data_IF_360279602746
#
_entry.id   IF_360279602746
#
_cell.length_a   1.000
_cell.length_b   1.000
_cell.length_c   1.000
_cell.angle_alpha   90.00
_cell.angle_beta   90.00
_cell.angle_gamma   90.00
#
_symmetry.space_group_name_H-M   'P 1'
#
loop_
_entity.id
_entity.type
_entity.pdbx_description
1 polymer ?
#
# COMPACT_ATOMS: atom_id res chain seq x y z
N UNK A 1 7.01 -24.60 9.48
CA UNK A 1 6.48 -23.42 9.00
C UNK A 1 7.85 -22.82 8.57
N UNK A 2 7.37 -21.78 7.71
CA UNK A 2 7.97 -21.26 6.97
C UNK A 2 8.16 -19.95 6.66
N UNK A 3 9.03 -18.83 6.82
CA UNK A 3 9.03 -17.47 7.10
C UNK A 3 8.87 -16.63 5.46
N UNK A 4 7.89 -16.22 5.78
CA UNK A 4 7.34 -15.30 4.53
C UNK A 4 7.86 -14.36 4.02
N UNK A 5 7.96 -13.64 5.01
CA UNK A 5 8.39 -11.95 5.30
C UNK A 5 8.45 -12.17 6.74
N UNK A 6 9.71 -10.95 7.28
CA UNK A 6 10.41 -10.98 8.28
C UNK A 6 8.90 -10.75 9.55
N UNK A 7 8.46 -11.85 10.72
CA UNK A 7 7.67 -11.99 10.90
C UNK A 7 6.47 -12.42 11.14
N UNK A 8 5.90 -12.78 9.30
CA UNK A 8 5.20 -13.47 9.03
C UNK A 8 5.55 -14.71 8.32
N UNK A 9 4.47 -15.90 9.14
CA UNK A 9 5.00 -17.28 8.89
C UNK A 9 3.94 -17.90 8.48
N UNK A 10 4.15 -18.84 7.44
CA UNK A 10 3.26 -19.85 6.93
C UNK A 10 3.44 -21.26 7.33
N UNK A 11 2.04 -22.05 7.46
CA UNK A 11 2.46 -23.62 7.76
C UNK A 11 1.22 -24.48 7.74
N UNK A 12 1.31 -25.44 8.10
CA UNK A 12 -0.12 -26.44 8.74
C UNK A 12 -0.41 -25.26 9.62
N UNK A 13 -1.90 -26.09 9.96
CA UNK A 13 -2.88 -25.95 11.37
C UNK A 13 -1.71 -26.29 12.60
N UNK A 14 -1.69 -25.37 13.47
CA UNK A 14 -0.70 -25.81 14.90
C UNK A 14 -1.90 -26.76 15.50
N UNK A 15 -0.93 -27.13 16.48
CA UNK A 15 -2.01 -28.31 17.64
C UNK A 15 -0.69 -27.69 18.70
N UNK A 16 -1.58 -27.92 20.53
CA UNK A 16 -0.89 -27.72 21.19
C UNK A 16 0.65 -28.29 21.24
N UNK A 17 1.02 -29.44 20.59
CA UNK A 17 2.44 -29.47 20.26
C UNK A 17 3.79 -28.47 19.86
N UNK A 18 2.89 -27.58 19.11
CA UNK A 18 3.47 -26.42 18.11
C UNK A 18 3.55 -25.18 19.01
N UNK A 19 3.24 -25.00 20.58
CA UNK A 19 3.26 -23.83 20.99
C UNK A 19 4.43 -23.78 21.29
N UNK A 20 5.58 -24.18 21.52
CA UNK A 20 6.93 -24.15 22.08
C UNK A 20 7.74 -23.07 20.54
N UNK A 21 7.66 -23.77 19.58
CA UNK A 21 8.04 -23.76 18.54
C UNK A 21 7.40 -22.39 17.95
N UNK A 22 6.03 -21.84 17.99
CA UNK A 22 5.41 -20.76 17.69
C UNK A 22 6.16 -19.65 18.60
N UNK A 23 6.58 -19.92 20.10
CA UNK A 23 7.13 -18.85 21.13
C UNK A 23 8.66 -18.39 20.35
N UNK A 24 9.26 -20.00 20.15
CA UNK A 24 10.19 -19.80 19.60
C UNK A 24 10.63 -18.76 18.58
N UNK A 25 9.38 -18.20 17.48
CA UNK A 25 9.37 -17.71 16.16
C UNK A 25 8.92 -16.74 17.05
N UNK A 26 8.74 -16.64 17.87
CA UNK A 26 8.12 -15.41 18.59
C UNK A 26 6.34 -14.58 17.64
N UNK A 27 6.19 -15.98 17.14
CA UNK A 27 4.39 -15.79 17.03
C UNK A 27 3.70 -15.04 18.14
N UNK A 28 2.58 -13.77 18.02
CA UNK A 28 1.68 -14.01 19.28
C UNK A 28 0.24 -13.15 18.36
N UNK A 29 0.10 -13.50 17.10
CA UNK A 29 -1.09 -13.48 16.29
C UNK A 29 -0.95 -14.76 15.80
N UNK A 30 -2.44 -15.45 15.55
CA UNK A 30 -2.51 -17.05 14.36
C UNK A 30 -3.84 -16.18 13.82
N UNK A 31 -4.05 -16.41 12.13
CA UNK A 31 -4.89 -16.25 11.14
C UNK A 31 -5.03 -18.04 10.98
N UNK A 32 -6.06 -18.27 10.99
CA UNK A 32 -6.98 -19.56 10.67
C UNK A 32 -7.67 -19.52 9.93
N UNK A 33 -7.41 -20.50 8.54
CA UNK A 33 -8.48 -20.23 7.43
C UNK A 33 -8.47 -21.95 7.21
N UNK A 34 -9.69 -22.77 7.61
CA UNK A 34 -9.82 -23.86 7.69
C UNK A 34 -11.47 -24.34 8.30
N UNK A 35 -11.55 -25.51 8.24
CA UNK A 35 -13.07 -26.07 8.35
C UNK A 35 -13.31 -26.12 9.86
N UNK A 36 -12.40 -25.77 10.76
CA UNK A 36 -12.81 -25.82 12.79
C UNK A 36 -11.42 -24.86 13.29
N UNK A 37 -12.18 -23.92 14.47
CA UNK A 37 -11.65 -23.24 14.90
C UNK A 37 -9.90 -24.16 15.56
N UNK A 38 -9.32 -23.43 16.07
CA UNK A 38 -8.20 -24.00 17.17
C UNK A 38 -8.93 -23.88 18.38
N UNK A 39 -8.42 -24.47 18.97
CA UNK A 39 -9.19 -24.76 20.75
C UNK A 39 -8.55 -23.51 21.23
N UNK A 40 -9.92 -22.85 21.41
CA UNK A 40 -9.47 -21.11 21.91
C UNK A 40 -8.64 -21.25 23.45
N UNK A 41 -8.55 -22.51 24.66
CA UNK A 41 -8.18 -23.08 25.66
C UNK A 41 -6.39 -23.13 25.47
N UNK A 42 -6.11 -23.51 24.62
CA UNK A 42 -5.01 -24.37 24.11
C UNK A 42 -3.87 -22.82 23.86
N UNK A 43 -5.00 -22.03 23.13
CA UNK A 43 -4.42 -21.33 22.42
C UNK A 43 -4.71 -19.46 23.13
N UNK A 44 -5.25 -19.30 23.91
CA UNK A 44 -5.80 -18.62 24.97
C UNK A 44 -4.36 -16.98 24.54
N UNK A 45 -2.91 -17.46 24.71
CA UNK A 45 -2.22 -16.84 24.98
C UNK A 45 -1.96 -15.71 23.42
N UNK A 46 -2.83 -15.96 22.39
CA UNK A 46 -2.29 -15.69 20.60
C UNK A 46 -3.62 -14.87 20.81
N UNK A 47 -3.62 -13.51 20.05
CA UNK A 47 -4.32 -13.05 19.49
C UNK A 47 -5.02 -13.92 18.24
N UNK A 48 -6.26 -14.93 18.49
CA UNK A 48 -6.66 -15.65 17.00
C UNK A 48 -7.54 -15.14 16.47
N UNK A 49 -7.46 -15.49 15.05
CA UNK A 49 -8.81 -15.24 13.82
C UNK A 49 -8.73 -16.29 13.57
N UNK A 50 -10.49 -16.82 13.48
CA UNK A 50 -10.17 -17.77 12.11
C UNK A 50 -11.39 -17.55 11.58
N UNK A 51 -11.57 -18.13 10.03
CA UNK A 51 -12.44 -17.76 8.94
C UNK A 51 -12.15 -19.10 8.26
N UNK A 52 -13.81 -19.60 8.30
CA UNK A 52 -14.50 -20.86 8.01
C UNK A 52 -14.22 -20.79 6.49
N UNK A 53 -13.56 -22.21 6.26
CA UNK A 53 -13.21 -22.28 4.31
C UNK A 53 -12.92 -23.77 3.96
N UNK A 54 -13.08 -24.08 3.14
CA UNK A 54 -12.96 -25.27 2.50
C UNK A 54 -11.85 -25.64 1.46
N UNK A 55 -11.16 -26.19 1.66
CA UNK A 55 -10.12 -26.81 0.40
C UNK A 55 -10.29 -27.09 -0.72
N UNK A 56 -11.58 -26.65 -1.63
CA UNK A 56 -12.08 -26.92 -2.84
C UNK A 56 -12.42 -24.96 -3.54
N UNK A 57 -12.62 -25.76 -5.15
CA UNK A 57 -12.80 -24.52 -6.25
C UNK A 57 -13.71 -23.79 -6.24
N UNK A 58 -14.99 -24.24 -5.44
CA UNK A 58 -16.11 -23.64 -4.98
C UNK A 58 -16.39 -22.51 -3.56
N UNK A 59 -14.93 -23.03 -2.57
CA UNK A 59 -15.31 -21.78 -2.02
C UNK A 59 -14.79 -20.31 -1.97
N UNK A 60 -15.56 -19.76 -1.75
CA UNK A 60 -15.11 -17.70 -1.85
C UNK A 60 -14.28 -17.52 -0.73
N UNK A 61 -12.97 -17.51 -0.99
CA UNK A 61 -12.30 -16.95 -0.33
C UNK A 61 -12.13 -15.30 -0.42
N UNK A 62 -12.46 -14.39 -1.51
CA UNK A 62 -12.75 -13.45 -1.89
C UNK A 62 -13.17 -12.69 -0.50
N UNK A 63 -14.34 -13.07 -0.24
CA UNK A 63 -14.88 -12.34 0.95
C UNK A 63 -14.19 -12.26 2.44
N UNK A 64 -12.81 -12.91 2.32
CA UNK A 64 -12.15 -12.26 3.85
C UNK A 64 -11.01 -12.17 3.76
N UNK A 65 -10.13 -11.33 1.97
CA UNK A 65 -9.34 -11.04 1.85
C UNK A 65 -8.81 -9.51 2.65
N UNK A 66 -9.89 -8.94 2.53
CA UNK A 66 -9.54 -8.05 3.55
C UNK A 66 -9.74 -7.84 5.10
N UNK A 67 -10.34 -8.38 5.78
CA UNK A 67 -10.49 -8.83 7.06
C UNK A 67 -8.73 -10.01 7.30
N UNK A 68 -8.47 -10.60 6.24
CA UNK A 68 -7.28 -11.23 6.70
C UNK A 68 -5.82 -10.19 6.40
N UNK A 69 -6.19 -9.71 5.58
CA UNK A 69 -5.02 -8.98 4.92
C UNK A 69 -4.85 -7.62 6.49
N UNK A 70 -5.87 -6.67 6.77
CA UNK A 70 -6.00 -6.18 7.85
C UNK A 70 -5.59 -6.75 9.12
N UNK A 71 -5.68 -7.98 9.71
CA UNK A 71 -5.02 -8.57 10.80
C UNK A 71 -3.63 -8.91 10.52
N UNK A 72 -3.45 -9.50 9.17
CA UNK A 72 -1.92 -9.80 9.25
C UNK A 72 -0.98 -8.42 9.47
N UNK A 73 -1.72 -7.18 8.72
CA UNK A 73 -1.02 -5.82 9.11
C UNK A 73 -1.10 -5.24 10.27
N UNK A 74 -1.99 -5.59 11.02
CA UNK A 74 -2.77 -5.08 12.61
C UNK A 74 -0.99 -5.37 13.58
N UNK A 75 -0.87 -7.12 12.96
CA UNK A 75 -0.10 -7.80 13.86
C UNK A 75 1.76 -7.55 13.32
N UNK A 76 1.55 -7.06 12.30
CA UNK A 76 2.65 -6.53 11.69
C UNK A 76 3.15 -5.82 11.63
N UNK A 77 1.99 -4.73 12.29
CA UNK A 77 1.79 -3.28 12.38
C UNK A 77 3.01 -2.78 13.73
N UNK A 78 3.83 -1.92 13.50
CA UNK A 78 4.35 -0.71 14.06
C UNK A 78 6.04 -1.69 14.55
N UNK A 79 6.40 -2.33 13.38
CA UNK A 79 7.48 -2.94 13.34
C UNK A 79 8.81 -2.41 12.57
N UNK A 80 7.99 -1.24 11.45
CA UNK A 80 8.45 -0.83 10.23
C UNK A 80 8.05 1.38 10.82
N UNK A 81 7.10 1.60 10.41
CA UNK A 81 7.10 3.03 10.38
C UNK A 81 7.39 3.42 11.65
N UNK A 82 6.04 3.32 13.03
CA UNK A 82 6.81 3.76 14.12
C UNK A 82 7.97 3.06 15.00
N UNK A 83 8.34 2.00 14.47
CA UNK A 83 9.73 1.42 15.30
C UNK A 83 10.88 2.44 14.52
N UNK A 84 10.95 2.90 13.29
CA UNK A 84 11.80 3.55 12.52
C UNK A 84 11.85 5.16 13.36
N UNK A 85 10.83 5.85 13.62
CA UNK A 85 10.77 6.75 14.90
C UNK A 85 11.35 6.40 15.94
N UNK A 86 11.30 5.69 16.11
CA UNK A 86 11.59 5.01 17.74
C UNK A 86 13.23 4.72 18.20
N UNK A 87 13.64 4.40 17.05
CA UNK A 87 14.88 4.27 17.01
C UNK A 87 15.52 5.01 16.55
N UNK A 88 15.35 6.29 15.65
CA UNK A 88 16.17 7.53 15.83
C UNK A 88 15.84 8.37 16.63
N UNK A 89 14.90 8.44 17.53
CA UNK A 89 14.61 8.68 19.17
C UNK A 89 15.61 7.98 20.08
N UNK A 90 16.33 7.00 19.82
CA UNK A 90 17.21 6.15 20.58
C UNK A 90 18.38 6.23 19.73
N UNK A 91 19.01 6.67 18.86
CA UNK A 91 20.01 7.07 17.99
C UNK A 91 19.97 8.66 18.64
N UNK A 92 19.53 9.44 18.70
CA UNK A 92 19.46 10.96 18.70
C UNK A 92 19.69 11.13 20.66
N UNK A 93 19.12 10.38 21.25
CA UNK A 93 19.27 10.66 22.73
C UNK A 93 20.26 9.91 23.09
N UNK A 94 20.95 8.94 22.61
CA UNK A 94 22.06 8.02 23.33
C UNK A 94 23.17 8.40 22.44
N UNK A 95 23.36 9.20 21.55
CA UNK A 95 24.22 9.63 20.41
C UNK A 95 24.60 8.08 19.77
N UNK A 96 24.01 7.18 19.89
CA UNK A 96 24.42 5.88 19.03
C UNK A 96 24.11 5.29 18.03
N UNK A 97 25.08 4.80 16.81
CA UNK A 97 24.96 3.87 15.70
C UNK A 97 23.69 3.57 16.03
N UNK A 98 22.32 3.55 14.37
CA UNK A 98 22.08 2.96 14.38
C UNK A 98 21.78 1.08 14.56
N UNK A 99 23.07 0.83 13.70
CA UNK A 99 22.71 -1.07 14.50
C UNK A 99 22.78 -1.38 15.98
N UNK A 100 23.48 -0.62 16.78
CA UNK A 100 23.09 -0.21 18.65
C UNK A 100 21.89 -0.01 19.13
N UNK A 101 21.03 1.35 18.12
CA UNK A 101 20.10 1.41 18.41
C UNK A 101 19.27 0.68 18.18
N UNK A 102 19.01 0.05 16.88
CA UNK A 102 17.92 -1.15 16.22
C UNK A 102 18.33 -2.47 17.57
N UNK A 103 19.25 -2.66 17.21
CA UNK A 103 19.56 -3.57 18.65
C UNK A 103 19.03 -3.52 20.02
N UNK A 104 19.13 -2.72 20.34
CA UNK A 104 18.28 -2.01 21.87
C UNK A 104 16.96 -2.26 21.78
N UNK A 105 16.51 -1.52 20.79
CA UNK A 105 14.70 -1.70 20.64
C UNK A 105 14.23 -2.91 19.88
N UNK A 106 14.95 -3.95 19.76
CA UNK A 106 14.55 -5.40 19.42
C UNK A 106 14.80 -6.05 19.92
N UNK A 107 15.47 -6.04 20.98
CA UNK A 107 15.51 -6.62 22.70
C UNK A 107 14.39 -6.37 23.18
N UNK A 108 13.43 -5.11 22.92
CA UNK A 108 12.05 -5.06 23.62
C UNK A 108 10.60 -5.17 22.89
N UNK A 109 11.13 -5.51 21.27
CA UNK A 109 9.95 -5.55 20.21
C UNK A 109 10.77 -5.98 18.98
N UNK A 110 10.28 -7.02 18.19
CA UNK A 110 10.68 -7.59 17.26
C UNK A 110 10.03 -6.16 15.65
N UNK A 111 11.41 -5.50 15.78
CA UNK A 111 11.11 -4.04 14.94
C UNK A 111 11.79 -4.28 13.22
N UNK A 112 11.49 -3.98 12.34
CA UNK A 112 12.20 -4.10 10.68
C UNK A 112 11.67 -2.90 9.94
N UNK A 113 12.08 -1.75 10.19
CA UNK A 113 12.59 -0.97 9.38
C UNK A 113 12.77 -1.26 7.64
N UNK A 114 11.57 -0.71 6.83
CA UNK A 114 12.00 -1.23 5.72
C UNK A 114 13.85 -0.81 4.91
N UNK A 115 14.18 -1.20 4.12
CA UNK A 115 15.63 -0.70 3.51
C UNK A 115 15.21 0.61 3.62
N UNK A 116 14.23 1.42 3.12
CA UNK A 116 14.58 2.63 2.83
C UNK A 116 14.34 3.64 4.06
N UNK A 117 13.88 3.23 5.34
CA UNK A 117 14.14 3.56 6.28
C UNK A 117 15.26 3.79 6.87
N UNK A 118 15.85 2.29 6.93
CA UNK A 118 17.23 2.10 7.29
C UNK A 118 18.22 2.91 6.52
N UNK A 119 18.25 3.17 5.47
CA UNK A 119 19.01 4.32 4.28
C UNK A 119 18.63 5.96 5.26
N UNK A 120 17.41 5.66 5.53
CA UNK A 120 17.54 7.21 6.20
C UNK A 120 17.70 7.08 7.63
N UNK A 121 17.80 6.25 8.28
CA UNK A 121 18.52 6.17 9.73
C UNK A 121 19.94 6.51 9.82
N UNK A 122 20.29 5.62 8.46
CA UNK A 122 21.67 5.61 8.49
C UNK A 122 22.64 7.24 8.28
N UNK A 123 21.56 8.04 7.10
CA UNK A 123 21.65 9.09 7.03
C UNK A 123 21.86 10.15 8.03
N UNK A 124 20.75 9.54 8.86
CA UNK A 124 20.52 10.50 10.11
C UNK A 124 21.91 10.57 11.42
N UNK A 125 22.33 9.18 11.21
CA UNK A 125 23.62 9.17 11.77
C UNK A 125 24.62 9.93 11.22
N UNK A 126 25.29 9.80 10.17
CA UNK A 126 25.88 10.43 9.70
C UNK A 126 25.82 12.13 9.19
N UNK A 127 24.55 12.57 9.69
CA UNK A 127 24.04 13.97 9.91
C UNK A 127 24.64 13.81 11.08
N UNK A 128 25.05 13.07 12.10
CA UNK A 128 25.32 13.60 13.27
C UNK A 128 24.14 14.12 14.77
N UNK A 129 23.20 13.37 14.41
CA UNK A 129 21.62 12.52 15.02
C UNK A 129 21.20 14.07 15.03
N UNK A 130 20.98 14.77 14.23
CA UNK A 130 20.68 16.12 13.76
C UNK A 130 19.80 16.37 12.43
N UNK A 131 19.02 16.85 12.07
CA UNK A 131 18.42 17.41 10.91
C UNK A 131 18.66 18.41 10.48
N UNK A 132 19.73 18.63 9.40
CA UNK A 132 20.08 20.44 8.52
C UNK A 132 19.47 19.85 7.23
N UNK A 133 18.54 20.38 5.82
CA UNK A 133 18.48 20.26 4.74
C UNK A 133 18.95 20.43 4.33
N UNK A 134 20.13 21.46 4.93
CA UNK A 134 20.86 22.16 3.92
C UNK A 134 22.43 21.61 4.25
N UNK A 135 22.57 20.43 4.73
CA UNK A 135 23.89 19.67 5.16
C UNK A 135 24.18 19.26 4.12
N UNK A 136 25.71 19.18 3.40
CA UNK A 136 26.54 17.97 2.34
C UNK A 136 25.96 16.66 2.19
N UNK A 137 25.50 15.96 3.55
CA UNK A 137 24.75 14.74 3.69
C UNK A 137 23.79 14.53 3.18
N UNK A 138 22.26 15.22 3.90
CA UNK A 138 20.89 15.31 3.33
C UNK A 138 20.77 15.74 1.96
N UNK A 139 21.49 16.78 1.40
CA UNK A 139 21.02 16.92 -0.48
C UNK A 139 22.10 15.76 -1.28
N UNK A 140 23.34 15.21 -0.65
CA UNK A 140 23.91 13.99 -1.36
C UNK A 140 22.57 12.80 -1.36
N UNK A 141 21.93 12.71 0.34
CA UNK A 141 21.66 11.54 0.02
C UNK A 141 19.97 11.61 -0.51
N UNK A 142 19.51 12.71 -0.63
CA UNK A 142 17.78 13.01 -1.26
C UNK A 142 18.46 13.07 -2.71
N UNK A 143 19.45 13.67 -3.12
CA UNK A 143 19.70 13.78 -4.72
C UNK A 143 19.68 12.05 -5.29
N UNK A 144 20.79 11.31 -4.24
CA UNK A 144 20.21 9.71 -4.55
C UNK A 144 18.72 9.06 -4.26
N UNK A 145 18.45 9.89 -4.08
CA UNK A 145 16.86 8.93 -3.37
C UNK A 145 15.85 9.96 -3.65
N UNK A 146 15.91 10.82 -4.78
CA UNK A 146 14.64 11.59 -5.05
C UNK A 146 13.21 11.74 -4.80
N UNK A 147 12.79 10.45 -5.07
CA UNK A 147 11.71 9.93 -4.31
C UNK A 147 11.13 9.92 -3.31
N UNK A 148 12.16 10.78 -2.19
CA UNK A 148 11.70 10.79 -1.39
C UNK A 148 11.13 12.03 -0.82
N UNK A 149 11.43 12.96 -1.86
CA UNK A 149 10.68 14.60 -1.48
C UNK A 149 9.35 14.61 -2.39
N UNK A 150 9.41 13.59 -3.51
CA UNK A 150 8.23 13.85 -4.80
C UNK A 150 6.87 14.30 -4.16
N UNK A 151 6.01 14.98 -4.25
CA UNK A 151 4.96 15.35 -3.67
C UNK A 151 3.73 14.37 -3.73
N UNK A 152 3.83 13.92 -2.40
CA UNK A 152 2.26 12.73 -2.23
C UNK A 152 1.33 13.05 -2.86
N UNK A 153 0.77 12.85 -4.41
CA UNK A 153 -0.15 12.91 -4.73
C UNK A 153 -1.00 11.90 -5.15
N UNK A 154 -1.71 11.10 -4.09
CA UNK A 154 -2.50 10.18 -4.61
C UNK A 154 -4.00 10.19 -3.06
N UNK A 155 -4.89 10.35 -3.57
CA UNK A 155 -6.04 10.73 -2.03
C UNK A 155 -6.25 8.75 -2.31
N UNK A 156 -6.19 8.22 -0.79
CA UNK A 156 -6.29 7.06 -0.32
C UNK A 156 -7.83 6.88 -0.62
N UNK A 157 -8.28 6.42 -1.87
CA UNK A 157 -10.11 5.48 -1.70
C UNK A 157 -10.53 5.56 -3.04
N UNK A 158 -11.63 5.07 -3.32
CA UNK A 158 -12.43 4.51 -4.53
C UNK A 158 -13.31 6.04 -5.00
N UNK A 159 -12.66 6.33 -6.16
CA UNK A 159 -13.80 7.18 -6.75
C UNK A 159 -15.51 6.25 -6.98
N UNK A 160 -16.48 7.02 -6.34
CA UNK A 160 -17.69 6.36 -6.85
C UNK A 160 -18.52 7.38 -7.64
N UNK A 161 -19.70 6.69 -8.02
CA UNK A 161 -20.83 7.07 -9.49
C UNK A 161 -21.33 8.20 -8.08
N UNK A 162 -21.24 8.96 -8.73
CA UNK A 162 -22.65 10.82 -8.02
C UNK A 162 -23.43 10.38 -7.33
N UNK A 163 -24.36 9.54 -8.51
CA UNK A 163 -25.72 8.77 -8.47
C UNK A 163 -25.72 7.88 -7.33
N UNK A 164 -25.41 6.71 -7.11
CA UNK A 164 -25.74 5.56 -6.36
C UNK A 164 -24.38 4.87 -5.57
N UNK A 165 -23.68 5.87 -5.67
CA UNK A 165 -22.42 5.22 -4.61
C UNK A 165 -21.47 4.20 -4.73
N UNK A 166 -22.09 3.55 -6.47
CA UNK A 166 -21.01 2.61 -6.96
C UNK A 166 -19.59 2.72 -7.16
N UNK A 167 -18.81 2.18 -6.03
CA UNK A 167 -17.23 1.71 -6.58
C UNK A 167 -17.55 1.76 -8.03
N UNK A 168 -16.30 2.92 -8.91
CA UNK A 168 -16.12 3.17 -9.79
C UNK A 168 -14.44 1.99 -10.38
N UNK A 169 -13.61 2.93 -9.58
CA UNK A 169 -12.20 2.39 -9.70
C UNK A 169 -11.26 3.24 -8.59
N UNK A 170 -10.52 2.86 -7.93
CA UNK A 170 -9.44 2.93 -7.30
C UNK A 170 -8.48 3.98 -7.71
N UNK A 171 -8.22 5.16 -6.87
CA UNK A 171 -7.21 6.04 -6.50
C UNK A 171 -5.64 6.08 -7.29
N UNK A 172 -5.22 4.50 -6.77
CA UNK A 172 -4.20 3.83 -7.77
C UNK A 172 -4.23 3.75 -9.31
N UNK A 173 -5.56 3.62 -9.82
CA UNK A 173 -5.75 3.71 -11.09
C UNK A 173 -5.78 4.51 -12.23
N UNK A 174 -5.62 5.72 -11.38
CA UNK A 174 -5.30 7.25 -11.75
C UNK A 174 -4.04 7.37 -12.83
N UNK A 175 -4.36 7.41 -14.22
CA UNK A 175 -2.86 8.09 -14.82
C UNK A 175 -2.55 9.52 -14.70
N UNK A 176 -1.71 9.96 -14.05
CA UNK A 176 -1.05 10.96 -14.35
C UNK A 176 -0.51 11.57 -15.69
N UNK A 177 -0.94 12.99 -15.96
CA UNK A 177 -0.62 13.45 -17.49
C UNK A 177 -0.38 15.05 -16.82
N UNK A 178 0.72 15.22 -18.09
CA UNK A 178 0.91 16.89 -18.10
C UNK A 178 0.37 17.65 -19.33
N UNK A 179 -0.49 19.00 -18.76
CA UNK A 179 -0.80 19.40 -19.93
C UNK A 179 0.05 20.55 -20.65
N UNK A 180 -0.02 20.51 -21.71
CA UNK A 180 0.97 21.18 -22.50
C UNK A 180 0.28 22.76 -22.62
N UNK A 181 0.39 23.50 -21.63
CA UNK A 181 0.07 25.15 -22.28
C UNK A 181 1.72 25.61 -22.79
N UNK A 182 1.74 26.45 -23.99
CA UNK A 182 2.39 26.79 -24.81
C UNK A 182 2.91 28.16 -23.20
N UNK A 183 3.97 27.50 -22.60
CA UNK A 183 5.00 28.46 -22.07
C UNK A 183 5.69 27.08 -21.50
N UNK A 184 7.35 27.76 -21.12
CA UNK A 184 8.01 26.30 -20.59
C UNK A 184 8.00 26.37 -19.18
N UNK A 185 7.28 25.68 -18.24
CA UNK A 185 6.92 25.36 -17.09
C UNK A 185 7.37 23.48 -17.11
N UNK A 186 8.09 23.49 -15.85
CA UNK A 186 8.74 22.10 -16.13
C UNK A 186 8.23 21.38 -14.68
N UNK A 187 6.51 21.34 -14.02
CA UNK A 187 5.76 21.28 -13.37
C UNK A 187 4.69 19.97 -13.61
N UNK A 188 4.49 18.86 -12.97
CA UNK A 188 3.56 18.31 -12.97
C UNK A 188 2.91 18.40 -12.19
N UNK A 189 1.61 19.05 -12.83
CA UNK A 189 0.46 19.35 -11.98
C UNK A 189 -0.92 17.96 -11.98
N UNK A 190 -1.32 17.87 -10.88
CA UNK A 190 -2.52 17.26 -11.17
C UNK A 190 -3.78 17.71 -11.97
N UNK A 191 -4.59 17.24 -12.20
CA UNK A 191 -5.59 17.92 -13.84
C UNK A 191 -6.69 18.65 -12.71
N UNK A 192 -6.66 20.13 -12.92
CA UNK A 192 -7.50 20.99 -11.83
C UNK A 192 -8.79 21.01 -11.90
N UNK A 193 -9.33 20.25 -13.84
CA UNK A 193 -10.68 20.59 -14.21
C UNK A 193 -11.40 19.48 -14.19
N UNK A 194 -11.46 18.79 -13.13
CA UNK A 194 -12.67 17.52 -12.93
C UNK A 194 -12.65 16.31 -14.29
N UNK A 195 -11.41 16.07 -14.42
CA UNK A 195 -11.13 14.89 -15.41
C UNK A 195 -10.08 13.82 -14.81
N UNK A 196 -10.59 12.86 -14.54
CA UNK A 196 -9.70 11.58 -14.26
C UNK A 196 -9.43 10.52 -14.90
N UNK A 197 -8.48 10.46 -15.53
CA UNK A 197 -7.71 9.42 -16.07
C UNK A 197 -7.21 8.07 -15.79
N UNK A 198 -7.61 6.67 -16.63
CA UNK A 198 -7.42 5.74 -16.20
C UNK A 198 -6.99 4.84 -17.58
N UNK A 199 -6.19 3.49 -16.86
CA UNK A 199 -6.34 2.62 -18.08
C UNK A 199 -7.76 1.74 -18.35
N UNK A 200 -7.31 0.78 -19.25
CA UNK A 200 -9.00 -0.14 -19.31
C UNK A 200 -9.09 -1.02 -18.16
N UNK A 201 -10.35 -0.85 -17.72
CA UNK A 201 -10.48 -1.27 -16.57
C UNK A 201 -11.64 -2.53 -16.74
N UNK A 202 -11.05 -4.04 -16.18
CA UNK A 202 -12.58 -5.07 -16.54
C UNK A 202 -13.80 -4.68 -16.48
N UNK A 203 -14.54 -3.73 -15.78
CA UNK A 203 -16.25 -3.44 -15.86
C UNK A 203 -16.20 -3.01 -17.06
N UNK A 204 -14.96 -2.26 -17.63
CA UNK A 204 -15.39 -1.10 -18.88
C UNK A 204 -15.65 -2.31 -20.49
N UNK A 205 -15.28 -3.22 -20.01
CA UNK A 205 -15.18 -4.19 -21.08
C UNK A 205 -16.80 -4.37 -22.03
N UNK A 206 -17.81 -4.20 -21.48
CA UNK A 206 -19.27 -4.28 -21.71
C UNK A 206 -19.38 -2.71 -22.58
N UNK A 207 -18.68 -2.35 -22.61
CA UNK A 207 -18.98 -0.43 -23.60
C UNK A 207 -17.60 -0.31 -24.05
N UNK A 208 -16.99 -0.91 -24.60
CA UNK A 208 -15.73 -0.71 -25.50
C UNK A 208 -15.88 -1.71 -26.23
N UNK A 209 -15.86 -2.22 -26.99
CA UNK A 209 -16.58 -2.73 -28.47
C UNK A 209 -15.84 -2.31 -29.41
N UNK A 210 -15.60 -1.12 -29.44
CA UNK A 210 -15.38 -0.14 -31.02
C UNK A 210 -14.08 0.75 -29.95
N UNK A 211 -13.30 1.17 -31.35
CA UNK A 211 -11.90 2.27 -31.08
C UNK A 211 -12.35 2.85 -30.59
N UNK A 212 -13.53 3.74 -30.80
CA UNK A 212 -13.77 5.38 -29.82
C UNK A 212 -15.08 5.43 -29.45
N UNK A 213 -15.58 5.44 -28.26
CA UNK A 213 -16.83 5.74 -28.10
C UNK A 213 -17.11 7.15 -26.89
N UNK A 214 -18.34 7.43 -27.24
CA UNK A 214 -18.68 8.80 -26.51
C UNK A 214 -18.80 8.75 -24.90
N UNK A 215 -19.38 7.52 -24.63
CA UNK A 215 -20.12 7.36 -23.28
C UNK A 215 -19.55 5.85 -22.53
N UNK A 216 -19.40 5.84 -21.41
CA UNK A 216 -19.04 4.78 -20.08
C UNK A 216 -20.30 5.38 -19.16
N UNK A 217 -21.02 4.11 -18.79
CA UNK A 217 -21.92 4.48 -17.72
C UNK A 217 -21.95 3.77 -16.64
N UNK A 218 -22.32 3.99 -15.60
CA UNK A 218 -22.46 3.12 -14.36
C UNK A 218 -22.73 1.71 -14.44
N UNK A 219 -22.47 0.87 -13.74
CA UNK A 219 -23.12 -0.84 -13.83
C UNK A 219 -24.19 -0.55 -12.96
N UNK A 220 -24.20 -0.11 -12.29
CA UNK A 220 -25.19 -0.03 -11.18
C UNK A 220 -26.39 0.99 -11.64
N UNK A 221 -26.52 2.20 -11.92
CA UNK A 221 -27.47 3.26 -12.30
C UNK A 221 -27.65 3.99 -13.70
N UNK A 222 -26.96 3.31 -14.38
CA UNK A 222 -26.64 3.30 -15.97
C UNK A 222 -26.68 5.00 -16.09
N UNK A 223 -25.96 5.99 -15.15
CA UNK A 223 -25.48 7.32 -15.07
C UNK A 223 -24.26 7.22 -15.70
N UNK A 224 -24.31 8.36 -17.21
CA UNK A 224 -22.92 8.53 -17.44
C UNK A 224 -21.50 8.98 -16.70
N UNK A 225 -20.95 8.49 -17.05
CA UNK A 225 -19.50 8.51 -15.91
C UNK A 225 -18.46 9.30 -16.94
N UNK A 226 -18.37 9.41 -18.25
CA UNK A 226 -17.13 9.35 -19.31
C UNK A 226 -17.20 9.04 -20.74
N UNK A 227 -16.13 9.14 -21.31
CA UNK A 227 -15.50 8.74 -22.60
C UNK A 227 -14.80 8.25 -22.62
N UNK A 228 -14.65 7.38 -23.42
CA UNK A 228 -13.08 6.57 -23.86
C UNK A 228 -12.95 7.22 -25.61
N UNK A 229 -11.28 6.76 -26.00
CA UNK A 229 -10.68 7.15 -26.81
C UNK A 229 -9.36 6.17 -26.99
N UNK A 230 -9.72 4.61 -28.06
CA UNK A 230 -8.45 4.06 -28.05
C UNK A 230 -7.17 4.45 -29.18
N UNK A 231 -7.85 5.78 -30.03
CA UNK A 231 -6.26 6.08 -31.29
C UNK A 231 -5.80 6.78 -30.83
N UNK A 232 -5.78 7.62 -29.44
CA UNK A 232 -4.47 8.46 -28.29
C UNK A 232 -5.08 9.79 -29.28
N UNK A 233 -5.40 10.71 -28.38
CA UNK A 233 -5.05 11.88 -28.93
C UNK A 233 -3.44 12.33 -28.93
N UNK A 234 -2.85 12.87 -29.52
CA UNK A 234 -1.32 13.34 -29.47
C UNK A 234 -1.06 14.24 -28.21
N UNK A 235 -0.61 13.31 -27.15
CA UNK A 235 0.16 13.75 -25.72
C UNK A 235 1.32 13.68 -25.76
N UNK A 236 2.20 14.51 -26.62
CA UNK A 236 3.56 14.09 -26.40
C UNK A 236 4.16 13.78 -25.27
N UNK A 237 4.35 12.28 -25.22
CA UNK A 237 5.45 11.51 -24.70
C UNK A 237 4.78 9.77 -24.53
N UNK A 238 4.95 8.52 -25.38
CA UNK A 238 5.07 6.93 -25.37
C UNK A 238 3.21 6.83 -25.39
N UNK A 239 3.30 5.90 -25.86
CA UNK A 239 1.97 5.06 -26.21
C UNK A 239 1.25 4.63 -24.73
N UNK A 240 0.63 5.35 -25.06
CA UNK A 240 -0.78 4.72 -23.81
C UNK A 240 -1.61 5.38 -24.46
N UNK A 241 -2.84 4.31 -24.13
CA UNK A 241 -4.73 4.38 -24.50
C UNK A 241 -5.28 5.42 -23.36
N UNK A 242 -5.61 6.70 -23.24
CA UNK A 242 -6.05 7.64 -22.60
C UNK A 242 -7.90 7.33 -22.67
N UNK A 243 -8.03 6.69 -21.37
CA UNK A 243 -9.25 7.01 -20.71
C UNK A 243 -9.66 8.56 -20.34
N UNK A 244 -10.97 8.89 -20.74
CA UNK A 244 -11.76 10.44 -19.64
C UNK A 244 -12.84 10.26 -19.11
N UNK A 245 -12.79 10.13 -17.56
CA UNK A 245 -13.64 10.58 -16.95
C UNK A 245 -14.72 11.23 -16.19
N UNK A 246 -14.84 12.53 -16.96
CA UNK A 246 -15.48 13.65 -16.27
C UNK A 246 -16.48 13.29 -14.87
N UNK A 247 -15.74 14.07 -14.33
CA UNK A 247 -16.51 14.05 -12.87
C UNK A 247 -17.11 15.58 -12.18
N UNK A 248 -18.54 15.40 -12.55
CA UNK A 248 -18.71 17.33 -12.47
C UNK A 248 -18.70 16.98 -10.96
N UNK A 249 -17.74 17.00 -10.02
CA UNK A 249 -17.89 17.52 -8.60
C UNK A 249 -19.23 18.21 -8.13
N UNK A 250 -19.52 17.92 -6.93
CA UNK A 250 -20.46 18.38 -6.34
C UNK A 250 -20.61 17.54 -5.20
#
# INVERSE_FOLDING_TARGET
MNEILPGLWLGKRPDASSIPDLYSKKISAILTIDRRPLQPDVFSSFKVIYLPANDTPYDNLLKYFEKSINFIEENIAGTSRSATIVIAYVMWKFKIPFKKAHDQVYKSRWVFPNDGFRKQLKCFEDMGYSFDTNSKVYVKFISENAYLEAPIYVPSGYYTCKKCRNPVFHSDQIILHKKSTKDNCSEEIPCNNGELFTEHLDWMFEFTNEIQGKVVYCTRCKAKLGSYNWCGEHLFFSHFFCFWIHCSWG
#
